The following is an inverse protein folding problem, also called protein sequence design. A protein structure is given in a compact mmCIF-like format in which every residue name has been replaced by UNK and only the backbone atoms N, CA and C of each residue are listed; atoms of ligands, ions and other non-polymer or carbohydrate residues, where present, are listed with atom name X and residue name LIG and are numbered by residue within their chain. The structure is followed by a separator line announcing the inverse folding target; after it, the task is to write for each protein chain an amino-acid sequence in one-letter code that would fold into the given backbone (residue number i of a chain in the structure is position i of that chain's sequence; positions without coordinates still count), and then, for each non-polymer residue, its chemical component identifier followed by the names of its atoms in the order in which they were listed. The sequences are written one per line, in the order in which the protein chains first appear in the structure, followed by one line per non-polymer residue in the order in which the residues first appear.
data_IF_804922408562
#
_entry.id   IF_804922408562
#
_cell.length_a   1.000
_cell.length_b   1.000
_cell.length_c   1.000
_cell.angle_alpha   90.00
_cell.angle_beta   90.00
_cell.angle_gamma   90.00
#
_symmetry.space_group_name_H-M   'P 1'
#
loop_
_entity.id
_entity.type
_entity.pdbx_description
1 polymer ?
#
# COMPACT_ATOMS: atom_id res chain seq x y z
N UNK A 1 0.78 -10.51 17.91
CA UNK A 1 0.67 -9.84 16.25
C UNK A 1 0.00 -11.60 16.04
N UNK A 2 -1.21 -11.06 15.12
CA UNK A 2 -1.94 -12.50 14.14
C UNK A 2 -1.85 -11.75 13.19
N UNK A 3 -1.53 -12.90 12.07
CA UNK A 3 -1.30 -12.80 10.62
C UNK A 3 -2.77 -13.72 10.63
N UNK A 4 -3.43 -12.95 9.62
CA UNK A 4 -4.82 -13.91 9.03
C UNK A 4 -4.22 -13.88 6.96
N UNK A 5 -4.06 -15.00 6.40
CA UNK A 5 -4.15 -14.82 5.31
C UNK A 5 -5.46 -15.29 4.48
N UNK A 6 -6.28 -14.02 3.73
CA UNK A 6 -7.47 -14.20 3.16
C UNK A 6 -7.32 -15.03 1.93
N UNK A 7 -6.46 -14.70 1.14
CA UNK A 7 -6.43 -15.47 0.26
C UNK A 7 -5.15 -15.76 -0.69
N UNK A 8 -4.61 -16.16 -1.49
CA UNK A 8 -5.41 -16.90 -2.35
C UNK A 8 -6.33 -17.70 -1.68
N UNK A 9 -7.62 -18.09 -2.63
CA UNK A 9 -8.73 -19.07 -1.88
C UNK A 9 -8.84 -20.49 -3.00
N UNK A 10 -8.40 -21.36 -2.43
CA UNK A 10 -7.81 -22.93 -2.94
C UNK A 10 -9.61 -23.37 -2.98
N UNK A 11 -9.96 -23.89 -4.32
CA UNK A 11 -11.00 -24.92 -4.59
C UNK A 11 -10.90 -25.96 -4.75
N UNK A 12 -11.55 -26.92 -4.57
CA UNK A 12 -11.70 -28.81 -4.57
C UNK A 12 -12.61 -29.00 -5.94
N UNK A 13 -12.17 -29.75 -6.73
CA UNK A 13 -12.57 -30.50 -7.77
C UNK A 13 -13.55 -32.02 -7.09
N UNK A 14 -14.25 -32.71 -7.68
CA UNK A 14 -14.77 -33.74 -7.05
C UNK A 14 -13.76 -34.96 -7.11
N UNK A 15 -12.44 -35.04 -7.39
CA UNK A 15 -11.30 -35.77 -7.11
C UNK A 15 -10.74 -35.42 -6.13
N UNK A 16 -10.66 -34.14 -5.23
CA UNK A 16 -10.28 -33.88 -4.27
C UNK A 16 -9.22 -32.73 -4.41
N UNK A 17 -8.48 -32.42 -6.18
CA UNK A 17 -7.38 -31.98 -6.24
C UNK A 17 -8.18 -30.39 -5.68
N UNK A 18 -6.97 -29.70 -5.28
CA UNK A 18 -6.65 -28.14 -4.91
C UNK A 18 -6.52 -27.23 -6.18
N UNK A 19 -7.27 -26.31 -6.46
CA UNK A 19 -6.71 -25.94 -7.46
C UNK A 19 -7.13 -23.91 -7.00
N UNK A 20 -7.01 -23.23 -8.15
CA UNK A 20 -7.20 -21.68 -7.49
C UNK A 20 -8.03 -21.38 -8.93
N UNK A 21 -9.22 -20.35 -9.08
CA UNK A 21 -10.15 -20.20 -9.79
C UNK A 21 -9.58 -19.19 -10.63
N UNK A 22 -10.11 -19.88 -11.95
CA UNK A 22 -9.32 -19.12 -13.60
C UNK A 22 -10.74 -17.55 -13.80
N UNK A 23 -9.87 -16.60 -13.70
CA UNK A 23 -10.41 -15.50 -13.65
C UNK A 23 -10.63 -14.56 -15.23
N UNK A 24 -10.42 -15.85 -16.24
CA UNK A 24 -10.60 -15.22 -17.73
C UNK A 24 -9.27 -15.48 -18.56
N UNK A 25 -8.10 -14.09 -17.93
CA UNK A 25 -6.91 -14.51 -18.50
C UNK A 25 -5.58 -14.50 -17.46
N UNK A 26 -4.47 -14.47 -17.98
CA UNK A 26 -3.03 -14.96 -17.06
C UNK A 26 -3.36 -13.25 -16.39
N UNK A 27 -2.96 -12.21 -16.95
CA UNK A 27 -3.32 -11.14 -15.94
C UNK A 27 -3.87 -10.55 -14.74
N UNK A 28 -5.36 -10.96 -15.16
CA UNK A 28 -6.45 -11.33 -14.11
C UNK A 28 -6.13 -12.24 -12.70
N UNK A 29 -5.82 -13.13 -13.51
CA UNK A 29 -5.26 -14.63 -12.72
C UNK A 29 -4.61 -14.18 -11.99
N UNK A 30 -2.72 -13.60 -12.06
CA UNK A 30 -2.00 -13.70 -11.56
C UNK A 30 -2.56 -12.42 -10.68
N UNK A 31 -2.93 -11.75 -10.93
CA UNK A 31 -3.47 -10.31 -9.88
C UNK A 31 -4.16 -10.98 -8.62
N UNK A 32 -5.55 -11.24 -9.24
CA UNK A 32 -6.23 -11.91 -8.49
C UNK A 32 -5.93 -12.63 -7.23
N UNK A 33 -5.25 -13.21 -7.62
CA UNK A 33 -4.43 -14.47 -6.65
C UNK A 33 -3.08 -13.81 -5.67
N UNK A 34 -3.50 -12.47 -5.37
CA UNK A 34 -2.31 -11.77 -4.79
C UNK A 34 -2.83 -12.46 -3.15
N UNK A 35 -1.89 -12.60 -2.32
CA UNK A 35 -1.88 -12.90 -0.98
C UNK A 35 -2.31 -11.98 -0.25
N UNK A 36 -3.92 -12.36 0.04
CA UNK A 36 -3.97 -11.40 0.51
C UNK A 36 -3.74 -11.32 2.31
N UNK A 37 -3.99 -10.06 3.22
CA UNK A 37 -3.22 -10.11 4.24
C UNK A 37 -4.09 -9.40 5.45
N UNK A 38 -4.36 -9.92 6.12
CA UNK A 38 -5.27 -9.12 7.24
C UNK A 38 -4.54 -9.62 8.67
N UNK A 39 -3.25 -8.04 8.86
CA UNK A 39 -2.45 -7.96 10.04
C UNK A 39 -3.67 -7.79 11.52
N UNK A 40 -3.84 -8.33 12.50
CA UNK A 40 -4.36 -7.76 14.14
C UNK A 40 -3.26 -7.48 14.76
N UNK A 41 -3.12 -6.32 15.41
CA UNK A 41 -2.38 -6.26 17.04
C UNK A 41 -2.66 -5.33 17.68
N UNK A 42 -2.85 -6.14 18.12
CA UNK A 42 -4.22 -5.50 20.01
C UNK A 42 -5.58 -5.21 18.83
N UNK A 43 -5.95 -3.85 19.05
CA UNK A 43 -6.81 -3.11 18.73
C UNK A 43 -6.79 -2.99 17.22
N UNK A 44 -5.58 -2.73 16.40
CA UNK A 44 -5.23 -1.87 15.17
C UNK A 44 -5.40 -3.47 14.54
N UNK A 45 -5.78 -3.16 12.98
CA UNK A 45 -5.97 -3.87 11.73
C UNK A 45 -5.37 -3.48 10.84
N UNK A 46 -4.47 -4.25 10.17
CA UNK A 46 -3.73 -3.67 8.63
C UNK A 46 -4.26 -4.76 7.98
N UNK A 47 -4.78 -4.38 6.53
CA UNK A 47 -5.19 -5.00 5.23
C UNK A 47 -4.02 -4.69 3.93
N UNK A 48 -3.66 -5.87 3.77
CA UNK A 48 -2.97 -5.28 2.89
C UNK A 48 -3.17 -6.49 1.65
N UNK A 49 -4.52 -5.76 0.74
CA UNK A 49 -4.81 -6.36 -0.31
C UNK A 49 -4.24 -7.43 -1.78
N UNK A 50 -2.82 -6.42 -1.84
CA UNK A 50 -2.23 -6.99 -3.18
C UNK A 50 -2.83 -6.26 -4.43
N UNK A 51 -2.81 -7.05 -5.62
CA UNK A 51 -3.20 -6.20 -6.69
C UNK A 51 -4.76 -7.25 -7.15
N UNK A 52 -5.55 -7.17 -5.76
CA UNK A 52 -6.38 -7.32 -6.68
C UNK A 52 -7.29 -6.70 -7.25
N UNK A 53 -8.03 -7.47 -8.11
CA UNK A 53 -9.61 -7.14 -9.09
C UNK A 53 -10.48 -7.64 -9.05
N UNK A 54 -11.91 -6.73 -10.13
CA UNK A 54 -13.24 -7.08 -9.61
C UNK A 54 -13.69 -8.72 -9.66
N UNK A 55 -12.89 -9.42 -10.43
CA UNK A 55 -13.40 -10.87 -10.27
C UNK A 55 -12.73 -11.59 -8.96
N UNK A 56 -11.71 -10.84 -8.78
CA UNK A 56 -10.95 -11.64 -7.49
C UNK A 56 -11.76 -11.23 -5.81
N UNK A 57 -12.19 -9.57 -6.05
CA UNK A 57 -12.96 -9.45 -5.10
C UNK A 57 -14.48 -10.09 -4.73
N UNK A 58 -15.04 -9.93 -6.18
CA UNK A 58 -16.26 -10.96 -6.15
C UNK A 58 -16.20 -11.74 -5.47
N UNK A 59 -15.17 -12.78 -5.96
CA UNK A 59 -14.75 -14.24 -5.23
C UNK A 59 -14.70 -14.47 -3.88
N UNK A 60 -14.13 -13.44 -3.57
CA UNK A 60 -13.72 -13.34 -1.79
C UNK A 60 -14.82 -12.92 -1.33
N UNK A 61 -15.55 -11.87 -1.92
CA UNK A 61 -16.65 -11.82 -1.06
C UNK A 61 -18.19 -12.85 -1.04
N UNK A 62 -18.24 -13.51 -2.26
CA UNK A 62 -18.74 -14.62 -2.17
C UNK A 62 -18.83 -15.90 -1.46
N UNK A 63 -17.11 -16.14 -1.40
CA UNK A 63 -16.66 -17.04 -0.58
C UNK A 63 -16.63 -16.93 0.94
N UNK A 64 -16.32 -15.59 1.47
CA UNK A 64 -16.26 -15.28 3.03
C UNK A 64 -18.04 -14.84 3.16
N UNK A 65 -18.88 -14.77 2.77
CA UNK A 65 -19.93 -14.35 3.50
C UNK A 65 -20.97 -15.24 2.71
N UNK A 66 -21.11 -16.01 1.93
CA UNK A 66 -22.01 -16.95 1.42
C UNK A 66 -23.77 -16.33 0.99
N UNK A 67 -23.19 -14.87 0.47
CA UNK A 67 -23.87 -14.04 -0.18
C UNK A 67 -23.54 -13.64 -2.39
N UNK A 68 -24.92 -13.93 -2.72
CA UNK A 68 -24.78 -13.64 -3.72
C UNK A 68 -24.02 -12.65 -4.01
N UNK A 69 -23.13 -12.14 -4.91
CA UNK A 69 -22.28 -11.16 -5.77
C UNK A 69 -22.00 -11.14 -7.57
N UNK A 70 -22.80 -10.46 -7.88
CA UNK A 70 -22.90 -9.10 -7.39
C UNK A 70 -24.33 -8.35 -6.45
N UNK A 71 -24.44 -7.72 -5.56
CA UNK A 71 -25.97 -7.26 -5.02
C UNK A 71 -26.91 -7.10 -6.11
N UNK A 72 -28.51 -7.24 -5.97
CA UNK A 72 -28.97 -6.75 -6.78
C UNK A 72 -30.26 -5.72 -6.34
N UNK A 73 -29.94 -5.68 -5.15
CA UNK A 73 -31.08 -4.66 -4.11
C UNK A 73 -30.12 -3.36 -3.35
N UNK A 74 -29.92 -2.30 -3.07
CA UNK A 74 -29.33 -1.80 -2.04
C UNK A 74 -29.41 -2.60 -0.75
N UNK A 75 -30.20 -3.28 -0.86
CA UNK A 75 -30.26 -3.70 0.90
C UNK A 75 -29.68 -4.85 0.42
N UNK A 76 -29.20 -5.85 -0.30
CA UNK A 76 -28.22 -6.98 -0.35
C UNK A 76 -27.13 -5.88 -0.35
N UNK A 77 -27.09 -5.03 -1.19
CA UNK A 77 -25.51 -4.41 -0.79
C UNK A 77 -25.17 -4.67 0.28
N UNK A 78 -26.14 -3.47 1.15
CA UNK A 78 -25.93 -3.26 2.88
C UNK A 78 -25.67 -4.40 3.41
N UNK A 79 -26.21 -5.76 3.40
CA UNK A 79 -26.46 -6.77 3.81
C UNK A 79 -24.65 -7.31 3.52
N UNK A 80 -24.42 -6.78 2.12
CA UNK A 80 -23.50 -7.90 1.37
C UNK A 80 -21.90 -7.17 2.18
N UNK A 81 -21.78 -5.94 2.54
CA UNK A 81 -21.29 -5.02 2.69
C UNK A 81 -21.17 -5.12 4.57
N UNK A 82 -21.91 -5.51 5.51
CA UNK A 82 -21.74 -5.78 6.47
C UNK A 82 -21.35 -7.08 6.66
N UNK A 83 -21.96 -7.91 6.03
CA UNK A 83 -21.06 -9.36 6.23
C UNK A 83 -19.66 -9.35 5.93
N UNK A 84 -19.36 -8.79 4.94
CA UNK A 84 -17.86 -8.97 4.35
C UNK A 84 -17.32 -7.92 5.27
N UNK A 85 -17.29 -7.23 5.83
CA UNK A 85 -16.69 -5.63 6.86
C UNK A 85 -16.13 -7.01 8.45
N UNK A 86 -16.79 -8.11 8.30
CA UNK A 86 -16.57 -8.92 9.52
C UNK A 86 -15.49 -9.81 9.17
N UNK A 87 -15.05 -9.69 8.23
CA UNK A 87 -13.82 -10.27 7.57
C UNK A 87 -12.45 -9.28 6.64
N UNK A 88 -12.86 -8.38 6.03
CA UNK A 88 -11.92 -7.34 5.74
C UNK A 88 -12.14 -6.39 5.95
N UNK A 89 -12.69 -6.05 7.60
CA UNK A 89 -12.44 -4.88 8.00
C UNK A 89 -11.21 -4.34 8.86
N UNK A 90 -10.80 -3.20 8.08
CA UNK A 90 -9.25 -2.95 8.62
C UNK A 90 -9.19 -1.40 9.07
N UNK A 91 -8.47 -0.54 10.03
CA UNK A 91 -8.03 0.70 10.36
C UNK A 91 -7.21 1.59 9.15
N UNK A 92 -6.22 0.56 8.72
CA UNK A 92 -5.33 1.08 7.64
C UNK A 92 -5.19 0.01 6.65
N UNK A 93 -5.47 0.50 5.42
CA UNK A 93 -5.84 -0.52 3.93
C UNK A 93 -4.47 0.17 3.44
N UNK A 94 -4.16 -0.78 2.77
CA UNK A 94 -2.99 -0.72 1.68
C UNK A 94 -4.21 -1.11 -0.03
N UNK A 95 -4.29 -0.11 -0.36
CA UNK A 95 -4.72 -0.13 -1.63
C UNK A 95 -4.60 -0.95 -2.54
N UNK A 96 -5.60 -1.80 -3.03
CA UNK A 96 -5.58 -2.65 -4.24
C UNK A 96 -4.69 -2.16 -5.46
N UNK A 97 -3.58 -2.78 -6.24
CA UNK A 97 -3.40 -2.48 -7.34
C UNK A 97 -3.10 -1.35 -7.75
N UNK A 98 -2.19 -0.82 -6.84
CA UNK A 98 -1.48 0.77 -7.21
C UNK A 98 -2.59 1.90 -6.88
N UNK A 99 -3.70 1.33 -6.81
CA UNK A 99 -5.05 2.57 -6.82
C UNK A 99 -5.38 2.21 -8.12
N UNK A 100 -5.82 0.97 -8.88
CA UNK A 100 -6.65 1.12 -10.39
C UNK A 100 -8.24 1.10 -9.98
N UNK A 101 -8.59 1.76 -10.93
CA UNK A 101 -9.78 1.67 -11.29
C UNK A 101 -10.82 -0.01 -11.01
N UNK A 102 -9.85 -0.60 -11.14
CA UNK A 102 -10.66 -2.16 -11.11
C UNK A 102 -11.13 -2.55 -10.12
N UNK A 103 -12.06 -2.44 -9.20
CA UNK A 103 -12.43 -2.64 -7.63
C UNK A 103 -14.21 -2.55 -7.93
N UNK A 104 -13.88 -2.85 -6.81
CA UNK A 104 -15.73 -3.32 -6.09
C UNK A 104 -15.95 -1.93 -5.01
N UNK A 105 -16.65 -1.29 -5.46
CA UNK A 105 -17.39 -0.26 -4.52
C UNK A 105 -17.79 -1.01 -3.15
N UNK A 106 -18.43 -2.63 -2.90
CA UNK A 106 -18.88 -2.89 -1.89
C UNK A 106 -17.36 -3.46 -1.31
N UNK A 107 -16.34 -3.61 -2.38
CA UNK A 107 -15.26 -4.51 -1.10
C UNK A 107 -14.44 -3.22 -0.68
N UNK A 108 -14.06 -2.33 -1.35
CA UNK A 108 -13.74 -0.83 -0.75
C UNK A 108 -14.73 -1.01 0.74
N UNK A 109 -15.96 -0.42 0.77
CA UNK A 109 -17.20 -0.50 1.70
C UNK A 109 -16.65 -1.18 2.91
N UNK A 110 -16.50 -2.57 1.79
CA UNK A 110 -16.08 -3.67 3.61
C UNK A 110 -14.93 -3.86 4.32
N UNK A 111 -13.80 -2.86 3.81
CA UNK A 111 -12.44 -2.68 3.96
C UNK A 111 -12.53 -1.74 5.09
N UNK A 112 -13.56 -0.62 5.53
CA UNK A 112 -14.00 0.53 5.99
C UNK A 112 -12.91 1.28 6.62
N UNK A 113 -11.57 1.65 6.00
CA UNK A 113 -10.26 1.64 6.79
C UNK A 113 -10.50 3.31 6.94
N UNK A 114 -9.80 3.79 8.12
CA UNK A 114 -9.83 4.87 8.47
C UNK A 114 -8.59 6.10 7.63
N UNK A 115 -7.58 5.02 7.20
CA UNK A 115 -6.31 5.32 6.71
C UNK A 115 -6.14 4.72 5.24
N UNK A 116 -6.36 5.04 3.70
CA UNK A 116 -6.04 4.35 2.55
C UNK A 116 -4.20 4.65 1.98
N UNK A 117 -3.42 3.37 1.92
CA UNK A 117 -1.91 4.13 1.39
C UNK A 117 -2.08 3.18 0.15
N UNK A 118 -1.52 4.13 -0.85
CA UNK A 118 -1.41 3.96 -2.08
C UNK A 118 -0.08 3.65 -2.12
N UNK A 119 0.52 2.81 -2.78
CA UNK A 119 1.76 2.48 -3.43
C UNK A 119 1.74 2.25 -4.91
N UNK A 120 1.78 3.90 -5.30
CA UNK A 120 2.08 4.08 -6.88
C UNK A 120 3.36 4.52 -7.11
N UNK A 121 4.14 4.12 -8.52
CA UNK A 121 5.22 4.65 -8.91
C UNK A 121 5.43 5.24 -9.59
N UNK A 122 6.33 6.02 -10.51
CA UNK A 122 6.48 7.19 -11.76
C UNK A 122 6.68 6.03 -12.69
N UNK A 123 6.26 6.64 -14.01
CA UNK A 123 6.85 6.50 -15.16
C UNK A 123 5.69 5.09 -15.79
N UNK A 124 4.67 5.12 -15.12
CA UNK A 124 3.63 4.12 -15.24
C UNK A 124 2.53 4.05 -16.17
N UNK A 125 2.06 3.19 -17.46
CA UNK A 125 1.10 3.48 -18.26
C UNK A 125 -0.36 3.62 -18.29
N UNK A 126 -0.79 3.57 -16.96
CA UNK A 126 -2.09 2.83 -16.29
C UNK A 126 -2.98 4.31 -15.74
N UNK A 127 -1.74 5.34 -15.38
CA UNK A 127 -2.11 6.86 -14.77
C UNK A 127 -2.52 6.88 -13.10
N UNK A 128 -2.30 5.48 -12.40
CA UNK A 128 -2.11 5.35 -10.99
C UNK A 128 -1.73 6.08 -10.20
N UNK A 129 -2.74 5.95 -9.15
CA UNK A 129 -3.74 5.90 -9.22
C UNK A 129 -4.75 6.95 -9.51
N UNK A 130 -5.68 6.13 -10.32
CA UNK A 130 -7.25 6.66 -11.11
C UNK A 130 -7.86 7.74 -10.29
N UNK A 131 -8.46 9.09 -10.80
CA UNK A 131 -9.42 9.87 -9.69
C UNK A 131 -10.48 9.44 -9.62
N UNK A 132 -11.06 8.18 -10.24
CA UNK A 132 -12.21 7.44 -10.06
C UNK A 132 -12.05 6.67 -8.11
N UNK A 133 -10.89 6.26 -8.56
CA UNK A 133 -9.95 5.73 -7.00
C UNK A 133 -10.06 6.32 -5.96
N UNK A 134 -9.54 7.57 -6.46
CA UNK A 134 -9.47 8.90 -5.07
C UNK A 134 -10.42 9.34 -4.09
N UNK A 135 -11.59 9.72 -5.63
CA UNK A 135 -12.71 9.37 -4.90
C UNK A 135 -13.52 8.43 -4.24
N UNK A 136 -13.95 7.65 -5.04
CA UNK A 136 -14.12 6.23 -3.98
C UNK A 136 -13.69 6.01 -2.93
N UNK A 137 -12.55 6.12 -2.55
CA UNK A 137 -11.70 5.59 -1.43
C UNK A 137 -12.13 7.06 -0.33
N UNK A 138 -12.35 8.64 -0.69
CA UNK A 138 -12.53 9.61 0.10
C UNK A 138 -14.05 9.21 0.36
N UNK A 139 -14.83 9.11 -0.93
CA UNK A 139 -16.00 9.02 -0.16
C UNK A 139 -16.63 7.61 0.51
N UNK A 140 -15.95 6.88 0.59
CA UNK A 140 -16.25 5.69 1.02
C UNK A 140 -15.40 5.08 2.25
N UNK A 141 -14.43 5.66 2.56
CA UNK A 141 -13.76 5.76 4.04
C UNK A 141 -13.71 6.21 5.25
N UNK A 142 -13.36 5.39 6.58
CA UNK A 142 -14.39 5.78 7.29
C UNK A 142 -14.06 6.98 8.28
N UNK A 143 -14.82 7.75 8.88
CA UNK A 143 -14.64 9.04 9.36
C UNK A 143 -14.89 10.28 8.34
N UNK A 144 -15.34 11.93 9.18
CA UNK A 144 -15.44 12.46 8.21
C UNK A 144 -14.19 13.59 7.04
N UNK A 145 -12.66 12.80 8.01
CA UNK A 145 -11.51 13.18 7.63
C UNK A 145 -10.52 11.65 7.30
N UNK A 146 -11.05 10.66 6.28
CA UNK A 146 -10.28 10.29 6.02
C UNK A 146 -9.25 10.32 5.03
N UNK A 147 -8.13 9.46 5.55
CA UNK A 147 -6.82 9.70 5.04
C UNK A 147 -6.21 9.22 4.20
N UNK A 148 -5.89 9.34 3.00
CA UNK A 148 -5.26 9.12 1.72
C UNK A 148 -4.05 9.29 1.65
N UNK A 149 -3.06 8.79 1.79
CA UNK A 149 -1.48 8.83 1.45
C UNK A 149 -1.41 8.08 0.05
N UNK A 150 -0.12 8.82 -0.48
CA UNK A 150 0.10 8.14 -2.01
C UNK A 150 1.55 8.30 -1.79
N UNK A 151 2.56 7.41 -2.40
CA UNK A 151 3.71 7.42 -2.59
C UNK A 151 4.42 7.98 -3.77
N UNK A 152 4.15 8.41 -4.27
CA UNK A 152 4.37 9.62 -5.71
C UNK A 152 3.85 10.82 -5.15
N UNK A 153 2.81 11.06 -4.62
CA UNK A 153 2.48 12.01 -3.71
C UNK A 153 3.71 12.79 -2.78
N UNK A 154 3.83 12.32 -1.78
CA UNK A 154 4.75 11.99 -0.82
C UNK A 154 6.33 12.04 -1.06
N UNK A 155 6.61 12.17 -2.57
CA UNK A 155 7.88 12.32 -2.76
C UNK A 155 8.82 13.22 -1.91
N UNK A 156 9.38 13.05 -1.14
CA UNK A 156 9.95 14.12 -0.30
C UNK A 156 11.27 14.35 -0.36
N UNK A 157 12.08 13.38 -2.02
CA UNK A 157 13.34 14.01 -2.39
C UNK A 157 12.80 13.99 -3.92
N UNK A 158 14.15 14.95 -4.93
CA UNK A 158 14.16 14.28 -5.98
C UNK A 158 14.45 12.98 -6.34
N UNK A 159 13.80 12.68 -7.21
CA UNK A 159 14.35 10.98 -7.80
C UNK A 159 15.53 11.51 -8.23
N UNK A 160 16.87 11.18 -8.07
CA UNK A 160 17.90 11.15 -8.39
C UNK A 160 18.13 9.55 -9.15
N UNK A 161 17.69 9.34 -9.41
CA UNK A 161 17.79 8.06 -10.15
C UNK A 161 16.40 8.00 -11.38
N UNK A 162 16.64 8.79 -11.86
CA UNK A 162 15.77 8.77 -13.35
C UNK A 162 15.34 7.58 -14.16
N UNK A 163 17.13 7.27 -14.32
CA UNK A 163 17.47 6.78 -15.27
C UNK A 163 18.63 5.12 -14.29
N UNK A 164 17.85 4.31 -14.31
CA UNK A 164 18.76 3.23 -13.38
C UNK A 164 19.73 2.44 -13.99
N UNK A 165 19.94 2.71 -15.14
CA UNK A 165 21.06 2.10 -16.52
C UNK A 165 22.21 3.11 -16.01
N UNK A 166 21.75 4.07 -16.64
CA UNK A 166 22.99 5.22 -16.48
C UNK A 166 23.92 5.10 -14.91
N UNK A 167 22.76 5.40 -13.66
CA UNK A 167 23.53 4.92 -12.69
C UNK A 167 24.54 3.76 -12.21
N UNK A 168 23.85 2.57 -12.79
CA UNK A 168 24.04 1.19 -12.81
C UNK A 168 26.06 1.29 -13.30
N UNK A 169 25.96 1.96 -14.67
CA UNK A 169 26.98 2.29 -15.81
C UNK A 169 27.98 2.91 -14.90
N UNK A 170 27.52 3.77 -13.89
CA UNK A 170 28.57 5.08 -12.87
C UNK A 170 29.00 4.32 -11.83
N UNK A 171 28.21 3.00 -11.45
CA UNK A 171 28.91 2.48 -10.54
C UNK A 171 29.93 1.07 -11.24
N UNK A 172 29.37 0.67 -11.70
CA UNK A 172 30.20 -0.07 -12.32
C UNK A 172 31.96 0.48 -12.40
N UNK A 173 31.47 1.50 -13.41
CA UNK A 173 32.69 2.44 -13.41
C UNK A 173 33.51 2.59 -12.58
N UNK A 174 33.11 3.08 -11.38
CA UNK A 174 33.78 3.87 -9.81
C UNK A 174 34.28 2.42 -9.91
N UNK A 175 33.33 1.66 -9.63
CA UNK A 175 34.21 0.08 -9.08
C UNK A 175 35.48 -0.58 -10.08
N UNK A 176 35.45 -0.14 -10.75
CA UNK A 176 36.88 -0.43 -12.12
C UNK A 176 37.90 0.55 -11.50
N UNK A 177 37.56 1.84 -11.23
CA UNK A 177 38.56 2.82 -11.27
C UNK A 177 38.96 2.75 -9.56
N UNK A 178 38.34 1.70 -8.68
CA UNK A 178 38.77 1.42 -7.46
C UNK A 178 39.94 0.49 -7.81
N UNK A 179 39.36 -0.81 -8.82
CA UNK A 179 40.57 -1.88 -9.30
C UNK A 179 41.72 -1.70 -9.97
N UNK A 180 41.85 -0.86 -10.48
CA UNK A 180 42.59 0.26 -11.65
C UNK A 180 43.63 1.18 -10.74
N UNK A 181 43.30 1.18 -9.70
CA UNK A 181 43.96 2.96 -8.91
C UNK A 181 45.48 1.91 -8.80
N UNK A 182 46.43 2.89 -9.22
CA UNK A 182 47.54 2.69 -9.45
C UNK A 182 48.13 3.73 -7.58
N UNK A 183 47.73 4.12 -7.13
CA UNK A 183 47.83 4.53 -5.74
C UNK A 183 46.85 4.89 -4.70
N UNK A 184 47.12 4.42 -3.49
CA UNK A 184 46.37 5.03 -2.60
C UNK A 184 45.25 5.99 -2.02
N UNK A 185 46.08 6.72 -2.89
CA UNK A 185 44.81 8.38 -2.38
C UNK A 185 44.08 8.55 -4.02
N UNK A 186 44.22 7.54 -5.27
CA UNK A 186 42.99 7.43 -5.86
C UNK A 186 42.25 6.35 -5.88
N UNK A 187 42.64 5.69 -5.06
CA UNK A 187 41.87 4.57 -4.49
C UNK A 187 41.03 5.07 -3.59
N UNK A 188 41.35 5.15 -2.32
CA UNK A 188 40.49 6.23 -1.27
C UNK A 188 39.97 7.62 -2.31
N UNK A 189 39.81 7.97 -3.26
CA UNK A 189 39.13 8.81 -3.80
C UNK A 189 37.61 8.12 -4.29
N UNK A 190 38.46 7.11 -5.15
CA UNK A 190 37.43 6.50 -6.14
C UNK A 190 36.31 5.77 -5.32
N UNK A 191 36.76 4.96 -3.89
CA UNK A 191 35.85 4.60 -2.80
C UNK A 191 35.29 5.38 -2.37
N UNK A 192 35.64 6.58 -1.98
CA UNK A 192 34.97 8.25 -1.38
C UNK A 192 33.25 8.09 -2.27
N UNK A 193 34.12 8.38 -3.65
CA UNK A 193 33.36 8.96 -5.07
C UNK A 193 31.76 7.57 -5.26
N UNK A 194 32.30 6.36 -5.04
CA UNK A 194 31.19 5.14 -4.87
C UNK A 194 30.56 5.32 -3.43
N UNK A 195 31.04 5.24 -2.67
CA UNK A 195 30.22 5.41 -1.43
C UNK A 195 29.20 6.35 -1.36
N UNK A 196 29.49 7.73 -1.90
CA UNK A 196 28.95 8.97 -2.32
C UNK A 196 27.51 8.46 -2.75
N UNK A 197 27.69 7.86 -4.40
CA UNK A 197 26.38 7.22 -5.27
C UNK A 197 26.00 6.35 -4.69
N UNK A 198 26.05 5.60 -3.87
CA UNK A 198 25.81 4.30 -2.79
C UNK A 198 24.98 5.04 -1.96
N UNK A 199 25.40 6.04 -1.03
CA UNK A 199 24.60 6.79 0.27
C UNK A 199 23.52 7.46 -0.70
N UNK A 200 23.66 8.29 -1.78
CA UNK A 200 22.37 8.95 -2.81
C UNK A 200 21.46 7.99 -3.36
N UNK A 201 21.85 6.98 -3.40
CA UNK A 201 20.66 5.47 -4.13
C UNK A 201 19.99 5.31 -3.08
N UNK A 202 20.87 4.95 -1.83
CA UNK A 202 20.23 4.42 -0.30
C UNK A 202 19.38 5.55 0.13
N UNK A 203 19.42 6.68 0.46
CA UNK A 203 18.62 8.04 0.96
C UNK A 203 17.51 8.45 -0.44
N UNK A 204 17.26 7.55 -1.79
CA UNK A 204 16.54 8.16 -2.84
C UNK A 204 15.54 7.12 -2.46
N UNK A 205 16.24 5.75 -1.90
CA UNK A 205 15.30 4.48 -1.87
C UNK A 205 14.70 4.53 -0.74
N UNK A 206 14.99 4.66 0.12
CA UNK A 206 14.89 4.94 1.51
C UNK A 206 14.06 6.11 1.78
N UNK A 207 13.77 7.12 1.14
CA UNK A 207 12.76 8.03 1.54
C UNK A 207 11.70 8.88 0.49
N UNK A 208 11.84 8.32 -0.76
CA UNK A 208 10.94 8.22 -1.89
C UNK A 208 9.79 7.82 -1.59
N UNK A 209 8.65 8.91 -1.17
CA UNK A 209 7.37 8.38 -0.65
C UNK A 209 7.01 7.86 0.59
N UNK A 210 7.95 7.46 1.07
CA UNK A 210 7.77 6.56 2.15
C UNK A 210 6.71 7.10 3.42
N UNK A 211 6.01 6.12 3.33
CA UNK A 211 4.79 6.56 4.41
C UNK A 211 5.27 5.48 5.75
N UNK A 212 5.33 5.68 6.79
CA UNK A 212 5.75 5.30 7.74
C UNK A 212 4.16 5.02 8.56
N UNK A 213 4.06 3.46 9.33
CA UNK A 213 2.99 3.14 10.27
C UNK A 213 4.11 2.95 11.12
N UNK A 214 3.73 3.66 12.35
CA UNK A 214 4.05 3.11 13.89
C UNK A 214 2.63 2.96 14.69
N UNK A 215 2.59 1.54 15.68
CA UNK A 215 1.46 1.44 16.56
C UNK A 215 1.86 0.81 17.85
N UNK A 216 1.63 1.05 19.10
CA UNK A 216 1.87 0.39 20.11
C UNK A 216 0.51 -0.92 20.63
N UNK A 217 -0.88 -1.25 19.62
CA UNK A 217 -1.61 -1.87 19.53
C UNK A 217 -2.78 -1.09 19.74
N UNK A 218 -3.13 0.35 20.10
CA UNK A 218 -4.27 1.02 20.48
C UNK A 218 -4.06 2.15 19.93
N UNK A 219 -3.09 2.71 19.08
CA UNK A 219 -2.96 4.38 18.58
C UNK A 219 -2.05 3.70 17.41
N UNK A 220 -2.63 4.22 16.30
CA UNK A 220 -1.46 4.83 14.95
C UNK A 220 -0.91 6.22 14.99
N UNK A 221 0.43 6.20 14.96
CA UNK A 221 1.19 6.98 14.43
C UNK A 221 1.86 7.02 12.87
N UNK A 222 1.16 7.57 11.66
CA UNK A 222 1.32 8.14 10.72
C UNK A 222 2.66 8.86 10.49
N UNK A 223 3.26 9.21 9.71
CA UNK A 223 4.62 9.79 9.68
C UNK A 223 4.96 9.79 7.70
N UNK A 224 4.94 11.05 6.64
CA UNK A 224 5.40 11.22 5.86
C UNK A 224 6.48 11.78 6.01
N UNK A 225 7.78 11.79 4.99
CA UNK A 225 8.83 12.72 5.47
C UNK A 225 8.83 13.99 4.81
N UNK A 226 8.96 15.33 5.30
CA UNK A 226 8.66 16.62 4.62
C UNK A 226 9.57 17.02 3.36
N UNK A 227 9.51 16.91 2.01
CA UNK A 227 10.02 17.46 1.23
C UNK A 227 11.54 18.89 1.61
N UNK A 228 10.75 19.83 2.25
CA UNK A 228 11.59 20.98 2.79
C UNK A 228 11.30 20.16 4.48
N UNK A 229 12.46 20.14 4.89
CA UNK A 229 12.11 20.07 7.00
C UNK A 229 11.96 21.77 7.43
N UNK A 230 11.14 21.41 8.16
CA UNK A 230 10.84 22.56 9.14
C UNK A 230 11.65 23.50 10.08
N UNK A 231 12.79 22.38 10.44
CA UNK A 231 13.71 22.27 11.42
C UNK A 231 14.41 21.07 11.79
N UNK A 232 15.30 21.35 12.33
CA UNK A 232 16.28 19.99 12.48
C UNK A 232 15.57 19.28 13.37
N UNK A 233 14.40 19.50 14.15
CA UNK A 233 13.32 18.26 14.78
C UNK A 233 12.10 17.96 13.88
N UNK A 234 11.78 18.85 12.86
CA UNK A 234 10.61 18.59 12.36
C UNK A 234 10.94 18.37 11.22
N UNK A 235 11.42 17.29 10.54
CA UNK A 235 11.26 16.75 9.55
C UNK A 235 10.10 15.73 8.59
N UNK A 236 9.09 15.31 9.74
CA UNK A 236 8.56 14.41 9.66
C UNK A 236 6.64 15.49 9.69
N UNK A 237 6.21 15.17 8.48
CA UNK A 237 4.29 15.03 8.52
C UNK A 237 3.53 14.05 9.22
N UNK A 238 2.84 14.45 10.10
CA UNK A 238 2.51 13.32 11.25
C UNK A 238 0.64 13.30 11.74
N UNK A 239 0.49 11.98 11.52
CA UNK A 239 -1.15 11.98 11.64
C UNK A 239 -1.25 10.93 12.58
N UNK A 240 -2.23 11.63 13.80
CA UNK A 240 -2.09 10.60 14.84
C UNK A 240 -3.52 10.26 14.73
N UNK A 241 -3.92 8.51 14.48
CA UNK A 241 -5.14 7.81 14.79
C UNK A 241 -5.49 7.15 16.40
N UNK A 242 -6.67 7.91 17.06
CA UNK A 242 -7.10 8.00 18.30
C UNK A 242 -7.94 6.47 18.36
N UNK A 243 -8.47 5.69 19.73
CA UNK A 243 -9.87 5.38 19.78
C UNK A 243 -10.96 5.97 19.91
N UNK A 244 -11.89 6.66 19.01
CA UNK A 244 -13.08 6.90 19.01
C UNK A 244 -14.43 6.45 20.37
N UNK A 245 -15.09 6.82 20.06
CA UNK A 245 -16.14 6.53 21.14
C UNK A 245 -16.85 5.24 20.79
N UNK A 246 -16.64 5.05 19.34
CA UNK A 246 -17.46 3.52 18.90
C UNK A 246 -16.01 2.78 19.12
N UNK A 247 -15.03 2.74 19.79
CA UNK A 247 -13.76 1.85 20.09
C UNK A 247 -12.71 1.68 18.72
N UNK A 248 -13.43 2.08 17.87
CA UNK A 248 -12.61 2.48 16.18
C UNK A 248 -11.35 3.31 16.39
N UNK A 249 -10.55 3.36 15.52
CA UNK A 249 -9.15 4.23 15.32
C UNK A 249 -10.12 5.44 14.26
N UNK A 250 -9.70 6.82 14.93
CA UNK A 250 -10.34 8.34 13.98
C UNK A 250 -9.06 8.97 14.30
N UNK A 251 -9.00 9.60 12.56
CA UNK A 251 -8.23 10.28 12.86
C UNK A 251 -8.39 12.03 13.32
N UNK A 252 -7.45 12.58 14.75
CA UNK A 252 -7.19 13.40 15.11
C UNK A 252 -6.78 14.60 14.50
N UNK A 253 -7.82 15.45 13.47
CA UNK A 253 -7.65 16.38 13.04
C UNK A 253 -7.42 17.79 13.99
N UNK A 254 -6.57 18.13 13.69
CA UNK A 254 -6.31 19.81 14.74
C UNK A 254 -7.34 20.57 13.84
N UNK A 255 -8.36 20.69 12.75
CA UNK A 255 -9.01 21.28 12.59
C UNK A 255 -10.37 20.36 12.19
N UNK A 256 -10.23 20.32 13.41
CA UNK A 256 -11.87 19.51 13.22
C UNK A 256 -12.76 20.19 14.53
N UNK A 257 -13.73 20.68 13.93
CA UNK A 257 -14.61 21.38 14.72
C UNK A 257 -15.47 20.73 15.96
#
# INVERSE_FOLDING_TARGET
LRIEALAPVPERRADGTRLLRWFGDVGKTKNGHSVVLRLVYRDVVVFLGGDLNIPAEDHLLAHYTGLPVPPRTAVEEEELVAAARRVFGADVAKSCHHGSADFREVFLRAIDAAVTVISSGDDEAHSHPRADTLGAIGRYSRGARPLIFNTELARSAKELVKNPQILRERLKELQKAIGEATTDTKRASAQKDFEQEVDRLERSIAVYGMISLRTDGRKILLAQKLEKPRGNDKKWDLYSLEPGPDGRLRYQSKYAE
#
